data_IF_001876670923
#
_entry.id   IF_001876670923
#
_cell.length_a   1.000
_cell.length_b   1.000
_cell.length_c   1.000
_cell.angle_alpha   90.00
_cell.angle_beta   90.00
_cell.angle_gamma   90.00
#
_symmetry.space_group_name_H-M   'P 1'
#
loop_
_entity.id
_entity.type
_entity.pdbx_description
1 polymer ?
#
# COMPACT_ATOMS: atom_id res chain seq x y z
N UNK A 1 1.51 -10.46 -1.23
CA UNK A 1 1.35 -11.99 -2.25
C UNK A 1 1.43 -11.21 -3.23
N UNK A 2 2.01 -12.54 -3.92
CA UNK A 2 2.32 -11.80 -5.39
C UNK A 2 1.29 -12.39 -6.54
N UNK A 3 0.58 -11.26 -7.27
CA UNK A 3 -0.82 -12.42 -7.82
C UNK A 3 -0.40 -13.24 -8.35
N UNK A 4 -1.28 -14.40 -8.93
CA UNK A 4 -1.27 -15.91 -9.57
C UNK A 4 -1.10 -15.92 -10.57
N UNK A 5 -0.71 -14.82 -11.54
CA UNK A 5 -0.64 -14.64 -12.97
C UNK A 5 1.03 -13.58 -12.93
N UNK A 6 1.47 -13.62 -11.78
CA UNK A 6 2.80 -12.78 -11.95
C UNK A 6 3.82 -13.69 -12.26
N UNK A 7 4.51 -12.89 -13.54
CA UNK A 7 5.87 -13.89 -14.40
C UNK A 7 6.97 -13.89 -13.54
N UNK A 8 7.38 -12.92 -12.40
CA UNK A 8 8.40 -12.89 -11.98
C UNK A 8 7.23 -13.29 -9.96
N UNK A 9 7.35 -14.00 -9.47
CA UNK A 9 7.61 -14.70 -8.13
C UNK A 9 8.43 -14.27 -7.40
N UNK A 10 8.57 -14.39 -6.24
CA UNK A 10 9.83 -14.19 -5.28
C UNK A 10 11.15 -15.23 -5.97
N UNK A 11 10.59 -16.66 -6.24
CA UNK A 11 11.36 -17.75 -6.76
C UNK A 11 11.89 -17.10 -7.54
N UNK A 12 11.18 -17.33 -8.93
CA UNK A 12 11.56 -16.54 -10.14
C UNK A 12 12.99 -15.38 -10.14
N UNK A 13 12.53 -14.60 -9.38
CA UNK A 13 13.42 -13.62 -9.00
C UNK A 13 15.58 -14.09 -8.33
N UNK A 14 14.74 -15.02 -7.41
CA UNK A 14 15.44 -15.77 -6.93
C UNK A 14 16.71 -16.35 -7.92
N UNK A 15 15.94 -17.41 -8.78
CA UNK A 15 16.86 -18.08 -9.68
C UNK A 15 16.60 -16.67 -10.59
N UNK A 16 16.81 -15.87 -10.99
CA UNK A 16 17.21 -15.31 -11.73
C UNK A 16 18.22 -14.37 -11.19
N UNK A 17 17.98 -13.88 -10.31
CA UNK A 17 19.62 -13.54 -9.15
C UNK A 17 20.65 -14.86 -9.32
N UNK A 18 20.33 -16.22 -8.65
CA UNK A 18 20.86 -17.09 -8.71
C UNK A 18 22.13 -17.14 -10.46
N UNK A 19 21.22 -17.02 -11.34
CA UNK A 19 21.91 -17.56 -13.02
C UNK A 19 22.85 -16.43 -13.23
N UNK A 20 22.75 -15.73 -12.54
CA UNK A 20 23.62 -13.67 -12.83
C UNK A 20 24.76 -14.38 -11.86
N UNK A 21 24.35 -14.96 -11.18
CA UNK A 21 25.87 -14.69 -9.72
C UNK A 21 26.69 -15.84 -10.28
N UNK A 22 25.91 -17.11 -10.75
CA UNK A 22 26.30 -17.84 -11.55
C UNK A 22 27.69 -17.83 -12.87
N UNK A 23 27.84 -16.17 -13.43
CA UNK A 23 28.49 -15.91 -14.10
C UNK A 23 27.79 -15.81 -15.72
N UNK A 24 26.61 -16.06 -15.89
CA UNK A 24 25.34 -15.97 -16.90
C UNK A 24 25.15 -13.92 -17.33
N UNK A 25 25.43 -13.59 -18.57
CA UNK A 25 25.47 -12.19 -18.63
C UNK A 25 23.75 -11.96 -18.48
N UNK A 26 23.80 -10.36 -17.73
CA UNK A 26 22.25 -10.14 -17.76
C UNK A 26 21.07 -10.11 -18.38
N UNK A 27 21.71 -9.74 -20.16
CA UNK A 27 21.23 -9.62 -20.95
C UNK A 27 20.24 -11.17 -21.67
N UNK A 28 21.54 -12.23 -21.23
CA UNK A 28 20.89 -13.73 -21.72
C UNK A 28 19.59 -14.06 -20.53
N UNK A 29 20.26 -13.48 -19.29
CA UNK A 29 19.42 -14.17 -18.04
C UNK A 29 17.68 -13.37 -18.59
N UNK A 30 18.04 -11.87 -19.04
CA UNK A 30 16.63 -11.59 -19.51
C UNK A 30 15.80 -11.63 -20.45
N UNK A 31 16.63 -12.49 -21.23
CA UNK A 31 15.93 -13.25 -22.53
C UNK A 31 15.17 -14.54 -21.87
N UNK A 32 16.23 -15.31 -21.35
CA UNK A 32 15.36 -16.45 -20.76
C UNK A 32 14.26 -15.89 -19.94
N UNK A 33 14.16 -15.31 -19.22
CA UNK A 33 12.87 -14.85 -18.30
C UNK A 33 11.98 -13.64 -19.13
N UNK A 34 12.31 -13.51 -19.97
CA UNK A 34 11.57 -12.81 -20.64
C UNK A 34 11.09 -10.99 -20.02
N UNK A 35 11.76 -10.81 -19.39
CA UNK A 35 11.89 -9.54 -18.45
C UNK A 35 13.17 -8.39 -19.54
N UNK A 36 13.02 -7.16 -19.08
CA UNK A 36 14.03 -6.32 -19.59
C UNK A 36 15.62 -6.67 -18.75
N UNK A 37 16.48 -6.34 -19.34
CA UNK A 37 17.82 -6.03 -18.34
C UNK A 37 17.68 -5.73 -17.24
N UNK A 38 17.08 -3.91 -17.77
CA UNK A 38 16.80 -3.19 -16.03
C UNK A 38 16.04 -3.84 -15.40
N UNK A 39 15.07 -4.82 -15.61
CA UNK A 39 14.47 -5.57 -14.55
C UNK A 39 15.53 -6.26 -13.56
N UNK A 40 16.49 -7.56 -14.74
CA UNK A 40 17.36 -8.16 -14.26
C UNK A 40 18.30 -6.99 -13.23
N UNK A 41 18.46 -6.18 -13.42
CA UNK A 41 19.49 -5.35 -12.60
C UNK A 41 19.23 -4.65 -11.36
N UNK A 42 17.68 -4.47 -11.45
CA UNK A 42 16.84 -3.79 -9.93
C UNK A 42 16.72 -5.28 -9.50
N UNK A 43 16.44 -6.46 -9.37
CA UNK A 43 16.55 -7.60 -8.47
C UNK A 43 17.91 -7.64 -8.08
N UNK A 44 18.75 -7.83 -8.93
CA UNK A 44 20.09 -7.89 -8.55
C UNK A 44 20.34 -7.14 -7.42
N UNK A 45 20.56 -5.86 -7.87
CA UNK A 45 20.80 -4.98 -6.85
C UNK A 45 20.29 -4.73 -5.59
N UNK A 46 18.81 -5.34 -5.56
CA UNK A 46 18.48 -5.65 -3.77
C UNK A 46 18.67 -6.55 -3.31
N UNK A 47 18.92 -8.21 -4.22
CA UNK A 47 19.48 -8.74 -3.62
C UNK A 47 20.84 -8.81 -2.69
N UNK A 48 21.63 -8.20 -3.53
CA UNK A 48 23.00 -7.63 -3.19
C UNK A 48 23.00 -6.38 -1.91
N UNK A 49 21.58 -5.64 -1.60
CA UNK A 49 21.55 -4.59 -0.86
C UNK A 49 20.46 -5.69 0.72
N UNK A 50 19.93 -6.57 0.58
CA UNK A 50 18.59 -6.82 1.24
C UNK A 50 18.93 -8.34 1.45
N UNK A 51 19.38 -9.09 0.84
CA UNK A 51 19.63 -11.00 0.37
C UNK A 51 17.87 -11.02 0.03
N UNK A 52 17.27 -12.13 0.14
CA UNK A 52 16.85 -12.94 0.08
C UNK A 52 15.30 -11.56 0.23
N UNK A 53 15.28 -11.25 1.49
CA UNK A 53 14.07 -10.11 1.66
C UNK A 53 14.10 -9.21 0.80
N UNK A 54 14.73 -8.57 0.01
CA UNK A 54 15.05 -7.64 -0.94
C UNK A 54 14.22 -8.15 -2.51
N UNK A 55 14.25 -8.91 -2.66
CA UNK A 55 13.03 -9.92 -3.59
C UNK A 55 11.37 -9.68 -3.20
N UNK A 56 11.22 -9.80 -2.36
CA UNK A 56 9.78 -9.54 -1.80
C UNK A 56 9.13 -8.30 -2.68
N UNK A 57 7.98 -8.31 -2.89
CA UNK A 57 6.92 -7.28 -3.27
C UNK A 57 6.51 -6.12 -2.13
N UNK A 58 7.84 -5.06 -2.80
CA UNK A 58 7.72 -3.62 -1.76
C UNK A 58 6.06 -3.06 -2.03
N UNK A 59 5.39 -2.64 -1.02
CA UNK A 59 4.51 -1.51 -1.39
C UNK A 59 4.54 -0.79 -2.40
N UNK A 60 3.32 -0.82 -3.55
CA UNK A 60 2.94 -0.02 -4.54
C UNK A 60 2.33 1.37 -4.13
N UNK A 61 1.84 1.34 -2.91
CA UNK A 61 1.52 2.39 -2.11
C UNK A 61 2.53 3.78 -2.24
N UNK A 62 1.79 5.18 -2.58
CA UNK A 62 2.52 6.31 -2.60
C UNK A 62 2.74 6.47 -1.80
N UNK A 63 4.54 6.99 -1.50
CA UNK A 63 4.89 7.56 -0.51
C UNK A 63 4.50 9.14 -0.15
N UNK A 64 3.67 9.32 -0.71
CA UNK A 64 3.30 10.76 -0.46
C UNK A 64 1.85 11.09 -1.55
N UNK A 65 1.23 11.44 -0.83
CA UNK A 65 0.08 11.63 -1.53
C UNK A 65 -0.58 12.87 -1.02
N UNK A 66 -0.89 14.11 -2.28
CA UNK A 66 -1.02 15.83 -1.98
C UNK A 66 -2.04 16.04 -1.57
N UNK A 67 -3.13 14.96 -2.23
CA UNK A 67 -4.63 14.84 -2.56
C UNK A 67 -5.24 14.40 -1.23
N UNK A 68 -4.34 14.18 0.27
CA UNK A 68 -5.10 13.29 1.09
C UNK A 68 -5.49 14.67 1.90
N UNK A 69 -6.26 14.17 2.83
CA UNK A 69 -7.03 15.66 3.40
C UNK A 69 -5.84 15.88 4.29
N UNK A 70 -5.95 16.86 4.88
CA UNK A 70 -4.39 17.01 6.12
C UNK A 70 -4.97 16.58 7.37
N UNK A 71 -3.97 16.18 8.18
CA UNK A 71 -4.08 15.42 9.59
C UNK A 71 -5.25 15.81 10.54
N UNK A 72 -4.81 17.41 10.56
CA UNK A 72 -6.37 18.25 11.70
C UNK A 72 -7.62 17.91 11.24
N UNK A 73 -7.70 18.52 9.70
CA UNK A 73 -8.93 17.98 9.30
C UNK A 73 -9.72 16.66 9.37
N UNK A 74 -8.68 15.69 9.48
CA UNK A 74 -8.69 13.94 9.27
C UNK A 74 -9.14 14.02 11.16
N UNK A 75 -8.71 14.24 11.98
CA UNK A 75 -8.49 14.10 13.27
C UNK A 75 -9.84 14.70 13.84
N UNK A 76 -10.44 16.11 13.34
CA UNK A 76 -11.65 16.21 13.15
C UNK A 76 -12.58 15.88 13.07
N UNK A 77 -12.74 15.24 11.61
CA UNK A 77 -14.19 14.32 11.31
C UNK A 77 -13.46 13.12 12.25
N UNK A 78 -13.03 12.60 12.65
CA UNK A 78 -13.04 11.41 13.74
C UNK A 78 -13.42 11.79 14.91
N UNK A 79 -12.84 12.96 15.69
CA UNK A 79 -13.59 13.45 16.47
C UNK A 79 -15.08 13.99 16.78
N UNK A 80 -15.46 14.34 15.91
CA UNK A 80 -17.46 14.46 15.42
C UNK A 80 -17.55 12.83 15.31
N UNK A 81 -16.91 11.94 15.09
CA UNK A 81 -17.58 11.08 14.12
C UNK A 81 -17.73 10.29 15.88
N UNK A 82 -16.70 10.37 16.57
CA UNK A 82 -17.06 9.60 18.37
C UNK A 82 -17.52 10.26 18.83
N UNK A 83 -17.81 11.51 19.00
CA UNK A 83 -18.34 11.81 20.03
C UNK A 83 -20.02 12.03 19.55
N UNK A 84 -20.38 11.84 18.27
CA UNK A 84 -21.92 12.04 18.14
C UNK A 84 -22.11 10.79 17.64
N UNK A 85 -21.67 9.68 17.19
CA UNK A 85 -21.87 8.54 16.21
C UNK A 85 -22.56 9.01 14.88
N UNK A 86 -22.17 10.51 14.10
CA UNK A 86 -22.95 10.99 13.48
C UNK A 86 -22.54 10.58 12.09
N UNK A 87 -23.37 9.66 10.98
CA UNK A 87 -22.79 9.58 9.52
C UNK A 87 -21.91 10.78 8.68
N UNK A 88 -21.43 10.20 7.84
CA UNK A 88 -20.70 10.92 6.39
C UNK A 88 -20.97 12.07 6.18
N UNK A 89 -22.61 12.06 5.82
CA UNK A 89 -22.83 12.97 5.40
C UNK A 89 -23.27 14.28 6.36
N UNK A 90 -24.11 13.79 7.73
CA UNK A 90 -24.02 15.43 8.41
C UNK A 90 -22.89 15.58 8.87
N UNK A 91 -21.84 14.93 9.33
CA UNK A 91 -20.42 15.68 9.35
C UNK A 91 -19.52 16.53 8.03
N UNK A 92 -20.04 16.06 6.85
CA UNK A 92 -19.99 16.92 5.59
C UNK A 92 -20.77 17.94 5.23
N UNK A 93 -21.57 17.95 5.92
CA UNK A 93 -22.66 19.40 6.17
C UNK A 93 -21.94 20.35 7.09
N UNK A 94 -21.58 19.99 8.29
CA UNK A 94 -20.90 20.33 9.29
C UNK A 94 -19.72 20.94 8.81
N UNK A 95 -18.58 20.43 8.42
CA UNK A 95 -17.58 20.72 8.41
C UNK A 95 -17.45 21.45 6.78
N UNK A 96 -18.26 21.08 5.77
CA UNK A 96 -18.23 21.97 4.61
C UNK A 96 -17.49 21.02 3.64
N UNK A 97 -16.77 19.95 4.37
CA UNK A 97 -16.46 18.62 3.09
C UNK A 97 -17.30 17.90 2.67
N UNK A 98 -17.04 17.56 1.17
CA UNK A 98 -17.70 16.47 0.52
C UNK A 98 -17.86 14.85 1.75
N UNK A 99 -18.95 14.65 1.29
CA UNK A 99 -19.47 13.54 1.95
C UNK A 99 -18.15 11.94 1.44
N UNK A 100 -17.91 12.45 0.72
CA UNK A 100 -16.92 10.95 0.07
C UNK A 100 -15.56 10.87 0.46
N UNK A 101 -15.08 12.29 0.99
CA UNK A 101 -13.60 13.27 1.52
C UNK A 101 -13.61 12.08 2.88
N UNK A 102 -15.10 12.69 3.12
CA UNK A 102 -15.38 12.66 5.19
C UNK A 102 -15.16 10.94 5.57
N UNK A 103 -15.68 10.16 4.09
CA UNK A 103 -16.32 8.21 4.11
C UNK A 103 -15.09 7.66 4.27
N UNK A 104 -13.92 8.63 2.88
CA UNK A 104 -12.70 7.88 3.18
C UNK A 104 -11.67 7.95 4.19
N UNK A 105 -11.61 9.43 4.89
CA UNK A 105 -10.93 9.64 6.44
C UNK A 105 -11.42 8.72 6.97
N UNK A 106 -12.92 8.53 7.47
CA UNK A 106 -13.19 7.38 8.23
C UNK A 106 -12.97 6.20 8.03
N UNK A 107 -12.93 5.68 6.65
CA UNK A 107 -12.37 4.44 6.43
C UNK A 107 -10.92 4.10 6.57
N UNK A 108 -10.14 4.77 6.37
CA UNK A 108 -8.62 5.09 6.70
C UNK A 108 -8.21 5.02 8.20
N UNK A 109 -9.22 5.43 8.66
CA UNK A 109 -9.16 5.32 10.16
C UNK A 109 -9.93 4.49 10.39
N UNK A 110 -10.37 3.53 10.56
CA UNK A 110 -10.88 2.29 10.95
C UNK A 110 -12.72 2.60 11.81
N UNK A 111 -12.85 3.60 11.05
CA UNK A 111 -14.19 4.12 12.06
C UNK A 111 -15.62 3.82 11.45
N UNK A 112 -15.29 3.83 10.07
CA UNK A 112 -16.51 3.78 8.71
C UNK A 112 -17.79 3.29 8.95
N UNK A 113 -17.73 2.06 9.76
CA UNK A 113 -19.01 1.27 10.25
C UNK A 113 -19.47 1.46 12.11
N UNK A 114 -20.45 1.95 12.06
CA UNK A 114 -20.95 2.51 12.97
C UNK A 114 -21.67 1.95 14.22
N UNK A 115 -21.84 0.33 13.82
CA UNK A 115 -21.88 -1.24 14.17
C UNK A 115 -20.22 -1.34 15.09
N UNK A 116 -19.10 -0.93 14.85
CA UNK A 116 -17.96 -1.05 15.54
C UNK A 116 -17.65 -0.72 16.52
N UNK A 117 -18.35 0.87 16.56
CA UNK A 117 -18.49 1.55 17.70
C UNK A 117 -19.18 1.15 19.20
N UNK A 118 -18.77 0.91 20.38
CA UNK A 118 -18.74 0.75 21.16
C UNK A 118 -20.22 2.04 21.90
N UNK A 119 -21.11 1.27 21.95
CA UNK A 119 -22.05 2.45 22.35
C UNK A 119 -21.88 3.56 23.46
N UNK A 120 -21.87 3.04 24.59
CA UNK A 120 -21.34 4.03 25.33
C UNK A 120 -19.88 4.63 25.69
N UNK A 121 -18.98 4.08 25.30
CA UNK A 121 -17.66 4.09 26.01
C UNK A 121 -17.11 5.12 24.02
N UNK A 122 -17.28 4.50 23.03
CA UNK A 122 -17.24 5.17 21.97
C UNK A 122 -16.09 4.80 21.18
N UNK A 123 -15.46 4.02 21.82
CA UNK A 123 -14.06 3.39 21.35
C UNK A 123 -14.53 2.43 20.41
N UNK A 124 -13.87 2.53 19.27
CA UNK A 124 -13.45 0.76 18.26
C UNK A 124 -12.91 -0.43 19.01
#
# INVERSE_FOLDING_TARGET
>A
MAHGNAKLTVRARFELVRQVEGGWPQTEVARQFRVSRSTVAKWLRRYREEGVPGLEDRSSVPRRNPRLTPPDQARLICAIRRANNWGPHRIGWLLRIPRSTVYAVLRRAGLHRLAWLHRTTRRV
#
